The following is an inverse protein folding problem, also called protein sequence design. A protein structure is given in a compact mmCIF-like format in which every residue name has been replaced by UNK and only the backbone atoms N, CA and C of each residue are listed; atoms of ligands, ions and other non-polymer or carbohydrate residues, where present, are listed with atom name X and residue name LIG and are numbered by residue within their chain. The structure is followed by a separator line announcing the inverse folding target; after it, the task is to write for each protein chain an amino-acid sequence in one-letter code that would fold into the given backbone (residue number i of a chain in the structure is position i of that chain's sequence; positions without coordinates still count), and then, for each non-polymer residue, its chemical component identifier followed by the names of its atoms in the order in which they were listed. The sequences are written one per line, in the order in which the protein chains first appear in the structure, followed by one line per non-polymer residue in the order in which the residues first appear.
data_IF_300527808730
#
_entry.id   IF_300527808730
#
_cell.length_a   1.000
_cell.length_b   1.000
_cell.length_c   1.000
_cell.angle_alpha   90.00
_cell.angle_beta   90.00
_cell.angle_gamma   90.00
#
_symmetry.space_group_name_H-M   'P 1'
#
loop_
_entity.id
_entity.type
_entity.pdbx_description
1 polymer ?
#
# COMPACT_ATOMS: atom_id res chain seq x y z
N UNK A 1 15.26 23.48 -15.02
CA UNK A 1 16.06 23.04 -13.70
C UNK A 1 15.62 22.23 -12.72
N UNK A 2 14.39 22.17 -12.11
CA UNK A 2 14.11 21.50 -10.77
C UNK A 2 13.50 19.58 -11.45
N UNK A 3 13.35 19.41 -12.63
CA UNK A 3 13.32 18.86 -12.84
C UNK A 3 14.27 17.61 -13.66
N UNK A 4 15.24 18.58 -13.67
CA UNK A 4 16.64 17.59 -14.23
C UNK A 4 17.40 16.89 -13.08
N UNK A 5 17.21 17.75 -11.95
CA UNK A 5 18.00 16.99 -10.23
C UNK A 5 16.97 16.22 -9.79
N UNK A 6 15.78 16.27 -10.12
CA UNK A 6 14.44 14.91 -9.65
C UNK A 6 14.88 13.59 -10.37
N UNK A 7 15.41 13.69 -11.99
CA UNK A 7 15.24 12.65 -12.12
C UNK A 7 16.46 12.03 -12.22
N UNK A 8 17.91 12.93 -12.20
CA UNK A 8 18.80 12.39 -11.85
C UNK A 8 18.89 11.78 -10.28
N UNK A 9 18.32 12.19 -9.43
CA UNK A 9 18.50 11.56 -8.08
C UNK A 9 17.87 9.94 -8.00
N UNK A 10 16.74 9.97 -9.49
CA UNK A 10 16.03 8.54 -9.31
C UNK A 10 17.50 7.28 -9.97
N UNK A 11 17.94 8.20 -11.11
CA UNK A 11 18.85 7.45 -11.81
C UNK A 11 19.91 7.03 -10.57
N UNK A 12 20.64 7.82 -10.23
CA UNK A 12 21.54 7.13 -8.62
C UNK A 12 21.17 6.43 -8.10
N UNK A 13 19.64 6.23 -7.24
CA UNK A 13 19.29 5.40 -6.47
C UNK A 13 18.75 4.24 -7.12
N UNK A 14 18.58 4.55 -8.35
CA UNK A 14 18.19 2.64 -9.30
C UNK A 14 19.63 2.16 -9.91
N UNK A 15 20.89 3.10 -9.65
CA UNK A 15 21.83 2.45 -9.84
C UNK A 15 22.40 1.96 -8.33
N UNK A 16 22.31 2.65 -7.24
CA UNK A 16 22.27 1.86 -6.32
C UNK A 16 22.09 1.14 -5.82
N UNK A 17 20.69 0.39 -6.04
CA UNK A 17 19.97 -0.45 -6.11
C UNK A 17 20.11 -1.27 -6.49
N UNK A 18 20.45 -1.66 -8.12
CA UNK A 18 20.93 -2.58 -9.02
C UNK A 18 22.46 -2.91 -8.41
N UNK A 19 23.39 -2.25 -8.18
CA UNK A 19 24.86 -2.33 -7.64
C UNK A 19 24.50 -3.07 -6.21
N UNK A 20 23.62 -2.88 -5.50
CA UNK A 20 23.47 -3.88 -3.91
C UNK A 20 22.96 -5.31 -4.15
N UNK A 21 22.26 -4.91 -5.51
CA UNK A 21 21.39 -6.38 -5.87
C UNK A 21 22.63 -7.44 -6.30
N UNK A 22 23.40 -6.70 -7.16
CA UNK A 22 24.37 -7.55 -7.95
C UNK A 22 25.47 -8.05 -6.74
N UNK A 23 25.87 -7.14 -5.56
CA UNK A 23 26.70 -7.64 -4.71
C UNK A 23 25.98 -8.62 -3.48
N UNK A 24 24.87 -8.88 -3.36
CA UNK A 24 23.81 -9.49 -2.93
C UNK A 24 24.14 -10.59 -3.74
N UNK A 25 23.96 -10.76 -4.73
CA UNK A 25 24.03 -12.09 -5.79
C UNK A 25 24.83 -12.80 -5.36
N UNK A 26 26.24 -11.59 -5.75
CA UNK A 26 28.08 -12.36 -5.34
C UNK A 26 27.97 -13.25 -3.64
N UNK A 27 27.28 -12.49 -2.64
CA UNK A 27 27.68 -13.13 -1.61
C UNK A 27 26.68 -13.74 -1.35
N UNK A 28 25.58 -13.98 -2.04
CA UNK A 28 25.05 -15.99 -1.80
C UNK A 28 25.80 -16.84 -2.66
N UNK A 29 26.47 -16.51 -3.72
CA UNK A 29 27.04 -16.92 -4.43
C UNK A 29 28.60 -17.96 -3.38
N UNK A 30 28.48 -16.86 -2.70
CA UNK A 30 29.78 -17.01 -1.92
C UNK A 30 29.14 -17.74 -0.41
N UNK A 31 28.21 -17.90 -0.33
CA UNK A 31 27.21 -18.64 0.90
C UNK A 31 27.35 -17.46 1.84
N UNK A 32 27.67 -16.13 1.73
CA UNK A 32 27.42 -15.26 3.06
C UNK A 32 25.93 -14.60 3.10
N UNK A 33 25.11 -15.22 3.78
CA UNK A 33 23.74 -14.86 4.09
C UNK A 33 23.71 -13.70 4.67
N UNK A 34 24.46 -13.38 5.68
CA UNK A 34 24.21 -11.94 6.51
C UNK A 34 24.49 -10.71 5.59
N UNK A 35 25.53 -11.02 4.92
CA UNK A 35 26.38 -9.75 3.86
C UNK A 35 25.03 -9.85 2.73
N UNK A 36 24.86 -10.84 2.27
CA UNK A 36 23.59 -10.78 1.24
C UNK A 36 22.40 -10.08 1.62
N UNK A 37 21.75 -10.42 3.06
CA UNK A 37 20.49 -9.88 3.82
C UNK A 37 20.65 -8.40 3.81
N UNK A 38 22.38 -7.53 4.18
CA UNK A 38 22.76 -6.20 4.14
C UNK A 38 22.44 -5.42 3.47
N UNK A 39 23.09 -6.14 2.21
CA UNK A 39 22.75 -5.60 0.97
C UNK A 39 21.62 -5.48 -0.02
N UNK A 40 20.62 -6.67 0.25
CA UNK A 40 19.14 -6.88 0.21
C UNK A 40 18.29 -5.40 0.71
N UNK A 41 18.99 -5.57 1.68
CA UNK A 41 17.91 -4.16 2.67
C UNK A 41 17.79 -3.14 2.05
N UNK A 42 19.71 -2.81 2.17
CA UNK A 42 19.98 -1.63 1.11
C UNK A 42 19.40 -1.01 -0.28
N UNK A 43 19.38 -2.00 -0.95
CA UNK A 43 18.68 -2.17 -2.06
C UNK A 43 17.37 -1.97 -2.06
N UNK A 44 16.16 -2.60 -1.31
CA UNK A 44 15.38 -2.49 -1.08
C UNK A 44 14.74 -0.85 -0.23
N UNK A 45 15.58 -0.48 0.51
CA UNK A 45 15.49 0.65 0.65
C UNK A 45 15.67 2.17 -0.64
N UNK A 46 16.75 1.83 -0.87
CA UNK A 46 16.96 2.82 -2.45
C UNK A 46 15.76 2.59 -3.11
N UNK A 47 15.36 1.50 -3.61
CA UNK A 47 13.62 1.32 -4.28
C UNK A 47 12.87 1.87 -3.57
N UNK A 48 12.66 1.81 -2.67
CA UNK A 48 11.61 2.69 -1.52
C UNK A 48 11.44 4.32 -1.79
N UNK A 49 12.93 4.87 -1.40
CA UNK A 49 13.76 6.10 -1.36
C UNK A 49 12.88 6.88 -3.05
N UNK A 50 13.27 5.90 -4.08
CA UNK A 50 12.86 5.91 -5.25
C UNK A 50 11.18 6.21 -5.46
N UNK A 51 10.75 5.17 -5.29
CA UNK A 51 9.17 5.06 -5.38
C UNK A 51 8.27 6.41 -4.94
N UNK A 52 9.03 6.76 -2.95
CA UNK A 52 8.37 7.92 -2.64
C UNK A 52 9.64 9.25 -3.04
N UNK A 53 9.97 9.48 -4.25
CA UNK A 53 10.56 10.23 -4.99
C UNK A 53 9.78 10.70 -6.64
N UNK A 54 9.28 9.22 -7.24
CA UNK A 54 8.43 9.71 -7.83
C UNK A 54 7.37 10.11 -8.11
N UNK A 55 6.48 8.94 -6.80
CA UNK A 55 5.24 9.99 -6.19
C UNK A 55 5.30 11.28 -5.92
N UNK A 56 6.42 12.26 -5.10
CA UNK A 56 6.66 13.82 -4.92
C UNK A 56 6.38 14.24 -5.90
N UNK A 57 7.06 13.49 -7.31
CA UNK A 57 7.68 14.67 -8.45
C UNK A 57 6.02 14.52 -9.04
N UNK A 58 5.32 13.20 -9.52
CA UNK A 58 4.14 12.89 -9.81
C UNK A 58 3.18 13.84 -9.22
N UNK A 59 3.20 13.85 -8.05
CA UNK A 59 2.45 15.21 -7.09
C UNK A 59 2.65 16.48 -7.49
N UNK A 60 3.93 16.91 -7.89
CA UNK A 60 4.56 18.05 -8.01
C UNK A 60 4.09 18.65 -9.54
N UNK A 61 3.57 17.98 -10.42
CA UNK A 61 3.49 17.84 -11.79
C UNK A 61 2.30 17.92 -11.76
N UNK A 62 1.57 17.07 -10.96
CA UNK A 62 -0.55 17.42 -10.60
C UNK A 62 -0.62 18.68 -10.14
N UNK A 63 -0.25 19.65 -9.91
CA UNK A 63 -0.05 20.82 -9.24
C UNK A 63 -1.33 22.00 -9.63
N UNK A 64 -2.32 20.84 -9.70
CA UNK A 64 -3.82 21.79 -9.62
C UNK A 64 -4.57 21.10 -8.46
N UNK A 65 -4.38 20.55 -7.29
CA UNK A 65 -4.47 20.33 -5.72
C UNK A 65 -4.75 18.85 -5.48
N UNK A 66 -4.04 18.21 -6.02
CA UNK A 66 -4.49 16.71 -6.10
C UNK A 66 -3.49 15.68 -4.90
N UNK A 67 -1.91 16.49 -5.26
CA UNK A 67 -0.81 15.66 -4.49
C UNK A 67 -0.64 15.39 -2.89
N UNK A 68 -1.01 16.88 -2.15
CA UNK A 68 -1.12 16.89 -0.57
C UNK A 68 -2.17 15.32 -0.15
N UNK A 69 -3.42 15.55 -0.89
CA UNK A 69 -4.10 14.81 -0.22
C UNK A 69 -4.11 13.36 -0.28
N UNK A 70 -3.29 12.67 -1.31
CA UNK A 70 -2.48 11.48 -1.14
C UNK A 70 -1.55 11.15 -0.48
N UNK A 71 -0.84 12.04 0.13
CA UNK A 71 0.51 11.88 0.96
C UNK A 71 -0.39 11.95 1.84
N UNK A 72 -1.34 12.58 2.38
CA UNK A 72 -2.04 12.85 3.81
C UNK A 72 -3.11 11.45 3.76
N UNK A 73 -3.72 10.96 2.65
CA UNK A 73 -4.03 9.68 2.86
C UNK A 73 -3.16 8.60 3.66
N UNK A 74 -1.93 8.14 2.53
CA UNK A 74 -1.11 7.55 2.94
C UNK A 74 -0.49 7.41 4.35
N UNK A 75 -0.85 8.56 5.19
CA UNK A 75 -0.12 8.92 6.38
C UNK A 75 -1.17 8.47 7.38
N UNK A 76 -2.27 8.66 7.54
CA UNK A 76 -3.91 8.51 7.98
C UNK A 76 -3.50 6.78 8.05
N UNK A 77 -4.00 6.30 6.19
CA UNK A 77 -3.67 5.03 6.56
C UNK A 77 -2.46 3.84 7.00
N UNK A 78 -1.13 4.54 6.86
CA UNK A 78 -0.46 4.36 7.95
C UNK A 78 -0.45 4.21 9.40
N UNK A 79 -1.07 5.29 9.55
CA UNK A 79 -1.61 5.59 11.30
C UNK A 79 -2.58 4.63 11.88
N UNK A 80 -3.85 4.46 11.14
CA UNK A 80 -4.94 3.73 11.23
C UNK A 80 -4.38 2.25 11.30
N UNK A 81 -3.34 1.98 10.29
CA UNK A 81 -2.69 0.17 10.25
C UNK A 81 -1.79 0.20 11.72
N UNK A 82 -1.41 0.92 11.95
CA UNK A 82 -0.08 1.02 12.89
C UNK A 82 -1.50 0.71 14.07
N UNK A 83 -2.21 1.50 14.31
CA UNK A 83 -3.63 0.94 15.32
C UNK A 83 -3.97 -0.16 15.49
N UNK A 84 -4.50 -0.67 14.06
CA UNK A 84 -5.15 -1.77 14.24
C UNK A 84 -4.23 -2.94 14.37
N UNK A 85 -2.92 -2.78 14.27
CA UNK A 85 -2.08 -3.96 14.80
C UNK A 85 -2.10 -3.83 15.53
N UNK A 86 -2.20 -3.10 16.76
CA UNK A 86 -1.94 -2.92 18.45
C UNK A 86 -3.56 -3.45 19.20
N UNK A 87 -4.22 -3.19 18.30
CA UNK A 87 -5.36 -3.74 18.75
C UNK A 87 -5.67 -5.35 18.70
N UNK A 88 -4.72 -5.66 17.44
CA UNK A 88 -4.83 -7.36 16.92
C UNK A 88 -3.61 -7.59 18.02
N UNK A 89 -3.12 -7.30 18.39
CA UNK A 89 -1.69 -7.66 19.03
C UNK A 89 -2.77 -8.08 20.93
N UNK A 90 -3.04 -6.75 21.12
CA UNK A 90 -4.32 -7.31 22.19
C UNK A 90 -5.13 -8.56 21.98
N UNK A 91 -5.91 -8.02 21.00
CA UNK A 91 -6.77 -9.68 20.93
C UNK A 91 -6.03 -10.83 20.31
N UNK A 92 -4.87 -11.28 20.14
CA UNK A 92 -4.32 -12.41 20.24
C UNK A 92 -3.74 -12.88 22.01
N UNK A 93 -3.42 -11.63 22.87
CA UNK A 93 -3.20 -12.15 23.57
C UNK A 93 -4.72 -12.75 24.69
N UNK A 94 -5.91 -12.13 24.23
CA UNK A 94 -7.08 -12.63 24.96
C UNK A 94 -7.65 -14.32 24.30
N UNK A 95 -6.53 -14.53 23.03
CA UNK A 95 -7.30 -16.04 22.68
C UNK A 95 -6.41 -16.58 22.72
N UNK A 96 -5.45 -16.66 23.19
CA UNK A 96 -4.23 -17.15 24.10
C UNK A 96 -4.87 -17.98 25.75
N UNK A 97 -5.75 -16.91 26.23
CA UNK A 97 -6.76 -18.01 27.15
C UNK A 97 -6.14 -17.52 28.32
N UNK A 98 -4.49 -16.86 28.83
CA UNK A 98 -3.90 -16.83 29.52
C UNK A 98 -3.77 -15.53 30.48
N UNK A 99 -4.87 -15.32 30.43
CA UNK A 99 -5.64 -14.11 31.54
C UNK A 99 -6.38 -13.80 32.59
N UNK A 100 -6.51 -13.60 33.61
CA UNK A 100 -7.15 -13.61 34.72
C UNK A 100 -8.46 -12.63 34.16
N UNK A 101 -9.74 -13.28 34.47
CA UNK A 101 -10.91 -12.93 33.80
C UNK A 101 -11.22 -11.60 34.18
N UNK A 102 -10.82 -10.92 35.19
CA UNK A 102 -10.65 -9.97 35.61
C UNK A 102 -9.95 -8.41 34.91
N UNK A 103 -9.25 -9.06 33.70
CA UNK A 103 -8.24 -8.43 33.11
C UNK A 103 -8.89 -8.25 31.47
N UNK A 104 -9.89 -9.28 31.16
CA UNK A 104 -10.08 -9.57 29.94
C UNK A 104 -11.43 -8.39 29.46
N UNK A 105 -11.58 -8.06 30.77
CA UNK A 105 -13.06 -6.75 30.10
C UNK A 105 -12.38 -5.66 30.34
N UNK A 106 -10.99 -5.15 30.92
CA UNK A 106 -10.56 -4.20 30.42
C UNK A 106 -9.91 -3.86 29.31
N UNK A 107 -9.21 -5.03 29.03
CA UNK A 107 -8.99 -5.11 27.57
C UNK A 107 -10.07 -5.41 26.41
N UNK A 108 -10.77 -5.62 26.64
CA UNK A 108 -12.16 -5.56 25.45
C UNK A 108 -12.72 -4.30 25.75
N UNK A 109 -12.56 -3.53 26.65
CA UNK A 109 -13.03 -1.87 26.57
C UNK A 109 -12.00 -1.00 25.94
N UNK A 110 -10.77 -1.23 26.32
CA UNK A 110 -9.81 -1.06 25.56
C UNK A 110 -9.47 -1.13 23.76
N UNK A 111 -9.81 -2.25 23.48
CA UNK A 111 -9.82 -2.55 22.13
C UNK A 111 -10.86 -2.08 21.12
N UNK A 112 -12.11 -1.87 22.11
CA UNK A 112 -13.47 -1.13 21.56
C UNK A 112 -13.16 0.51 21.18
N UNK A 113 -12.30 0.98 22.53
CA UNK A 113 -12.08 2.58 22.13
C UNK A 113 -11.35 2.62 20.97
N UNK A 114 -10.15 1.62 21.01
CA UNK A 114 -9.03 1.49 19.83
C UNK A 114 -10.20 1.59 18.37
N UNK A 115 -10.65 0.81 18.49
CA UNK A 115 -11.41 0.26 17.52
C UNK A 115 -12.48 1.29 16.58
N UNK A 116 -12.98 2.16 17.63
CA UNK A 116 -13.83 3.71 17.79
C UNK A 116 -12.99 4.59 17.37
N UNK A 117 -12.04 4.46 17.49
CA UNK A 117 -11.21 5.74 16.67
C UNK A 117 -10.51 5.58 15.53
N UNK A 118 -10.25 4.44 15.48
CA UNK A 118 -9.96 3.91 13.74
C UNK A 118 -11.14 4.12 13.12
N UNK A 119 -12.15 3.34 13.22
CA UNK A 119 -13.62 3.85 12.85
C UNK A 119 -14.14 5.22 12.27
N UNK A 120 -13.47 6.39 13.33
CA UNK A 120 -13.82 7.69 13.37
C UNK A 120 -12.99 8.21 11.99
N UNK A 121 -11.56 7.78 12.82
CA UNK A 121 -10.38 8.38 11.42
C UNK A 121 -10.89 7.82 10.22
N UNK A 122 -11.23 6.65 9.72
CA UNK A 122 -11.60 6.07 8.51
C UNK A 122 -12.86 7.10 7.93
N UNK A 123 -13.92 7.03 8.57
CA UNK A 123 -14.90 7.71 8.37
C UNK A 123 -14.49 9.36 7.75
N UNK A 124 -14.14 9.81 8.76
CA UNK A 124 -13.20 11.41 8.16
C UNK A 124 -12.79 10.98 7.14
N UNK A 125 -11.84 10.32 6.91
CA UNK A 125 -11.08 10.14 5.71
C UNK A 125 -11.75 9.91 4.45
N UNK A 126 -13.16 8.74 4.53
CA UNK A 126 -14.11 9.01 3.35
C UNK A 126 -14.65 9.82 3.17
N UNK A 127 -15.03 11.21 4.18
CA UNK A 127 -15.53 12.01 3.96
C UNK A 127 -15.25 13.23 3.27
N UNK A 128 -14.00 13.34 3.56
CA UNK A 128 -12.38 14.59 2.61
C UNK A 128 -12.11 13.84 1.35
N UNK A 129 -12.32 12.25 0.98
CA UNK A 129 -12.64 12.05 -0.27
C UNK A 129 -13.73 11.96 -1.06
N UNK A 130 -14.75 12.07 -0.50
CA UNK A 130 -16.17 12.06 -1.27
C UNK A 130 -15.92 13.60 -1.67
N UNK A 131 -15.77 14.33 -0.71
CA UNK A 131 -15.62 16.38 -1.35
C UNK A 131 -14.84 16.30 -1.96
N UNK A 132 -13.51 15.71 -2.13
CA UNK A 132 -12.58 16.10 -3.30
C UNK A 132 -13.32 15.25 -4.84
N UNK A 133 -13.94 14.61 -4.65
CA UNK A 133 -14.52 14.37 -5.83
C UNK A 133 -13.80 13.07 -6.18
N UNK A 134 -13.24 12.64 -5.47
CA UNK A 134 -11.66 11.45 -5.54
C UNK A 134 -12.70 9.64 -5.54
N UNK A 135 -13.58 9.34 -6.29
CA UNK A 135 -14.01 8.26 -6.53
C UNK A 135 -13.55 6.89 -6.53
N UNK A 136 -12.78 6.07 -5.77
CA UNK A 136 -12.77 4.61 -6.01
C UNK A 136 -10.85 4.43 -5.62
N UNK A 137 -10.96 5.22 -3.91
CA UNK A 137 -9.81 5.19 -3.17
C UNK A 137 -9.87 3.42 -2.59
N UNK A 138 -9.98 2.38 -3.08
CA UNK A 138 -9.57 1.17 -2.25
C UNK A 138 -10.54 0.66 -1.76
N UNK A 139 -11.14 -0.56 -1.19
CA UNK A 139 -12.33 -1.00 -0.20
C UNK A 139 -12.24 -0.40 0.90
N UNK A 140 -12.49 0.96 1.11
CA UNK A 140 -12.55 1.35 2.35
C UNK A 140 -13.67 1.30 3.26
N UNK A 141 -15.03 1.06 2.12
CA UNK A 141 -16.40 0.66 2.97
C UNK A 141 -16.63 -0.19 2.70
N UNK A 142 -15.40 -1.77 2.68
CA UNK A 142 -15.31 -3.04 2.75
C UNK A 142 -14.85 -3.15 4.33
N UNK A 143 -13.83 -2.07 4.61
CA UNK A 143 -13.12 -2.10 5.63
C UNK A 143 -13.54 -1.41 6.94
N UNK A 144 -15.04 -0.36 6.71
CA UNK A 144 -15.61 0.22 7.67
C UNK A 144 -16.83 -0.82 7.96
N UNK A 145 -17.14 -1.75 7.28
CA UNK A 145 -18.33 -2.64 7.42
C UNK A 145 -17.71 -3.27 8.52
N UNK A 146 -16.57 -4.46 7.79
CA UNK A 146 -15.18 -5.47 8.78
C UNK A 146 -15.65 -4.95 10.20
N UNK A 147 -15.09 -3.33 10.38
CA UNK A 147 -14.76 -2.84 11.58
C UNK A 147 -16.53 -2.51 12.59
N UNK A 148 -17.14 -2.45 12.14
CA UNK A 148 -18.50 -2.00 12.45
C UNK A 148 -18.82 -4.06 13.40
N UNK A 149 -18.89 -4.66 12.40
CA UNK A 149 -19.19 -6.31 12.99
C UNK A 149 -18.30 -6.00 14.36
N UNK A 150 -16.74 -5.88 14.07
CA UNK A 150 -15.62 -6.05 15.54
C UNK A 150 -15.90 -5.12 16.54
N UNK A 151 -17.01 -4.14 15.91
CA UNK A 151 -17.40 -3.27 17.60
C UNK A 151 -18.41 -3.89 17.93
N UNK A 152 -19.14 -4.38 17.17
CA UNK A 152 -20.61 -5.39 17.80
C UNK A 152 -19.93 -6.21 19.15
N UNK A 153 -18.85 -7.06 18.04
CA UNK A 153 -18.62 -8.30 18.70
C UNK A 153 -18.17 -8.18 20.39
N UNK A 154 -17.65 -6.59 19.95
CA UNK A 154 -16.30 -6.18 21.42
C UNK A 154 -17.60 -5.80 22.37
N UNK A 155 -18.71 -4.91 22.32
CA UNK A 155 -19.90 -4.49 22.68
C UNK A 155 -20.16 -5.77 23.42
N UNK A 156 -20.24 -6.93 22.77
CA UNK A 156 -21.24 -7.85 23.32
C UNK A 156 -20.52 -8.85 24.26
N UNK A 157 -19.25 -8.12 24.40
CA UNK A 157 -17.86 -8.77 24.91
C UNK A 157 -17.85 -10.28 24.29
N UNK A 158 -17.26 -10.39 23.29
CA UNK A 158 -17.60 -11.79 22.77
C UNK A 158 -16.70 -11.83 21.98
N UNK A 159 -15.63 -11.94 21.78
CA UNK A 159 -13.99 -12.14 21.70
C UNK A 159 -13.59 -13.35 21.46
N UNK A 160 -14.33 -13.92 19.99
CA UNK A 160 -13.86 -15.10 19.61
C UNK A 160 -12.80 -15.18 18.25
N UNK A 161 -12.12 -16.39 18.04
CA UNK A 161 -11.53 -16.85 17.21
C UNK A 161 -11.92 -16.08 15.61
N UNK A 162 -13.70 -15.79 15.46
CA UNK A 162 -13.59 -15.12 14.21
C UNK A 162 -13.68 -13.48 14.58
N UNK A 163 -13.98 -13.12 15.24
CA UNK A 163 -13.29 -11.79 15.30
C UNK A 163 -12.14 -11.53 15.06
N UNK A 164 -10.75 -12.51 16.14
CA UNK A 164 -9.84 -12.11 15.95
C UNK A 164 -9.07 -12.35 14.09
N UNK A 165 -9.38 -13.04 13.57
CA UNK A 165 -9.33 -13.32 11.57
C UNK A 165 -9.76 -12.57 11.00
N UNK A 166 -10.95 -11.48 11.74
CA UNK A 166 -12.00 -10.77 11.44
C UNK A 166 -10.76 -9.32 10.99
N UNK A 167 -10.45 -8.85 12.74
CA UNK A 167 -9.40 -8.15 12.84
C UNK A 167 -8.02 -8.18 11.86
N UNK A 168 -7.72 -9.38 11.79
CA UNK A 168 -6.55 -9.65 11.28
C UNK A 168 -6.53 -9.60 9.28
N UNK A 169 -8.08 -9.37 9.15
CA UNK A 169 -8.10 -9.19 7.47
C UNK A 169 -8.55 -7.97 7.63
N UNK A 170 -8.70 -6.86 8.42
CA UNK A 170 -9.05 -5.45 8.29
C UNK A 170 -7.36 -5.37 8.26
N UNK A 171 -6.61 -5.20 9.04
CA UNK A 171 -5.24 -5.09 8.78
C UNK A 171 -4.75 -5.56 7.57
N UNK A 172 -5.18 -6.50 7.01
CA UNK A 172 -4.54 -7.00 5.60
C UNK A 172 -4.98 -6.05 4.56
N UNK A 173 -6.07 -5.69 4.23
CA UNK A 173 -7.12 -4.52 3.83
C UNK A 173 -6.64 -2.94 4.10
N UNK A 174 -5.96 -2.63 4.98
CA UNK A 174 -5.67 -1.54 5.29
C UNK A 174 -4.10 -1.58 4.58
N UNK A 175 -3.56 -2.39 4.74
CA UNK A 175 -2.18 -2.78 4.56
C UNK A 175 -1.88 -2.64 3.00
N UNK A 176 -3.20 -3.17 2.08
CA UNK A 176 -3.32 -3.36 0.71
C UNK A 176 -4.08 -2.00 0.17
N UNK A 177 -4.90 -1.29 0.88
CA UNK A 177 -5.02 -0.35 -0.13
C UNK A 177 -4.69 0.42 -0.67
N UNK A 178 -3.19 1.23 0.10
CA UNK A 178 -3.16 1.90 -1.44
C UNK A 178 -2.23 1.53 -2.40
N UNK A 179 -2.05 0.39 -2.87
CA UNK A 179 -1.20 -0.68 -3.64
C UNK A 179 -2.62 -0.86 -4.72
N UNK A 180 -3.95 -0.70 -4.32
CA UNK A 180 -5.05 -1.10 -5.15
C UNK A 180 -5.00 0.32 -5.55
N UNK A 181 -4.54 1.37 -5.04
CA UNK A 181 -4.65 3.00 -5.90
C UNK A 181 -4.34 3.03 -7.12
N UNK A 182 -2.44 2.87 -6.70
CA UNK A 182 -1.46 3.27 -8.05
C UNK A 182 -2.07 2.25 -9.10
N UNK A 183 -3.13 1.12 -8.35
CA UNK A 183 -2.95 0.62 -9.78
C UNK A 183 -4.46 0.75 -10.87
N UNK A 184 -5.35 1.78 -10.28
CA UNK A 184 -6.41 1.80 -10.64
C UNK A 184 -5.87 3.13 -11.15
N UNK A 185 -5.32 4.67 -11.14
CA UNK A 185 -4.92 5.48 -11.49
C UNK A 185 -3.84 5.21 -13.16
N UNK A 186 -3.39 3.44 -13.08
CA UNK A 186 -2.74 3.37 -13.87
C UNK A 186 -3.70 2.81 -15.41
N UNK A 187 -4.79 2.54 -14.61
CA UNK A 187 -5.65 2.14 -15.98
C UNK A 187 -6.40 2.67 -16.26
N UNK A 188 -6.78 3.72 -15.99
CA UNK A 188 -7.54 5.14 -16.49
C UNK A 188 -7.40 6.12 -17.16
N UNK A 189 -5.74 5.89 -17.66
CA UNK A 189 -5.31 6.13 -18.83
C UNK A 189 -4.73 5.41 -19.89
N UNK A 190 -5.49 3.99 -19.72
CA UNK A 190 -5.56 3.41 -20.99
C UNK A 190 -6.59 3.33 -21.51
N UNK A 191 -6.79 4.70 -22.26
CA UNK A 191 -7.85 4.73 -23.17
C UNK A 191 -7.49 3.89 -24.83
N UNK A 192 -7.31 2.09 -24.84
CA UNK A 192 -6.78 1.66 -25.65
C UNK A 192 -7.55 2.37 -27.18
N UNK A 193 -7.16 3.61 -27.73
CA UNK A 193 -8.34 3.67 -29.37
C UNK A 193 -7.44 2.47 -30.16
N UNK A 194 -8.73 1.83 -30.61
CA UNK A 194 -8.89 0.32 -31.25
C UNK A 194 -8.93 1.37 -32.75
N UNK A 195 -7.66 1.18 -33.15
CA UNK A 195 -7.22 1.18 -34.79
C UNK A 195 -7.73 0.68 -35.61
N UNK A 196 -8.87 1.37 -36.23
CA UNK A 196 -9.97 0.87 -36.98
C UNK A 196 -9.62 0.09 -38.03
N UNK A 197 -8.94 0.55 -38.83
CA UNK A 197 -7.84 1.03 -39.95
C UNK A 197 -6.59 0.74 -40.34
N UNK A 198 -5.63 -0.45 -39.87
CA UNK A 198 -4.55 -0.30 -40.79
C UNK A 198 -4.59 -1.06 -42.23
N UNK A 199 -4.51 0.07 -43.13
CA UNK A 199 -4.20 -0.72 -44.10
C UNK A 199 -2.94 -0.91 -44.50
N UNK A 200 -2.65 -2.42 -44.26
CA UNK A 200 -1.67 -3.06 -44.69
C UNK A 200 -1.18 -2.84 -45.97
N UNK A 201 -0.20 -2.05 -46.64
CA UNK A 201 0.71 -1.81 -48.05
C UNK A 201 1.48 -3.13 -47.71
N UNK A 202 0.71 -3.80 -48.73
CA UNK A 202 2.08 -5.28 -49.27
C UNK A 202 3.13 -5.01 -49.40
N UNK A 203 4.18 -5.09 -48.74
CA UNK A 203 5.40 -5.12 -48.61
C UNK A 203 6.02 -5.47 -50.25
N UNK A 204 6.55 -4.33 -50.62
CA UNK A 204 7.26 -4.16 -52.31
C UNK A 204 7.60 -5.39 -52.91
N UNK A 205 7.62 -6.19 -53.36
CA UNK A 205 8.06 -7.70 -53.78
C UNK A 205 9.72 -7.53 -54.21
N UNK A 206 10.88 -8.84 -53.76
CA UNK A 206 12.28 -7.99 -53.97
C UNK A 206 12.36 -7.97 -55.13
N UNK A 207 13.55 -7.40 -55.35
CA UNK A 207 14.01 -7.14 -56.91
C UNK A 207 14.32 -8.73 -57.32
N UNK A 208 14.19 -8.63 -58.33
CA UNK A 208 14.22 -10.23 -59.04
C UNK A 208 16.18 -10.41 -59.59
N UNK A 209 16.97 -9.89 -58.79
CA UNK A 209 18.54 -9.81 -58.58
C UNK A 209 19.07 -9.99 -57.77
N UNK A 210 18.35 -10.51 -56.58
CA UNK A 210 18.85 -11.37 -55.31
C UNK A 210 19.01 -13.02 -55.84
N UNK A 211 19.31 -12.94 -56.42
CA UNK A 211 18.99 -15.22 -56.79
C UNK A 211 20.61 -15.07 -57.51
#
# INVERSE_FOLDING_TARGET
CLLSRGLGDVYKRQGLANSQMSTSKSKLAERDSKGSLSNQTQAMAALNSNAKLIIQTISKMNDGGSASGYEEFLEQMKNMSAMQKSVNDQGMQLALGQMAPSLKGSIISRMLSQQRDIQNSLKQMMNEMNQSGKQGLGDLNGISSEIDKVIDELVENNYDRNTNNRQQKILGRMLNSPQSMTKSGYEDERTSKSALHISSTTPLGLPSDLG
#
